data_IF_091998827893
#
_entry.id   IF_091998827893
#
_cell.length_a   1.000
_cell.length_b   1.000
_cell.length_c   1.000
_cell.angle_alpha   90.00
_cell.angle_beta   90.00
_cell.angle_gamma   90.00
#
_symmetry.space_group_name_H-M   'P 1'
#
loop_
_entity.id
_entity.type
_entity.pdbx_description
1 polymer ?
#
# COMPACT_ATOMS: atom_id res chain seq x y z
N UNK A 1 -19.99 21.47 -11.23
CA UNK A 1 -20.92 20.65 -10.83
C UNK A 1 -21.44 21.04 -9.39
N UNK A 2 -22.81 20.95 -8.93
CA UNK A 2 -22.74 21.32 -7.78
C UNK A 2 -22.45 20.66 -6.83
N UNK A 3 -22.33 21.18 -5.80
CA UNK A 3 -22.01 20.66 -4.02
C UNK A 3 -23.31 19.84 -3.73
N UNK A 4 -23.55 18.45 -4.15
CA UNK A 4 -24.28 17.54 -3.74
C UNK A 4 -24.18 16.93 -2.41
N UNK A 5 -24.08 17.04 -1.32
CA UNK A 5 -23.83 16.29 0.12
C UNK A 5 -23.67 14.80 -0.08
N UNK A 6 -24.47 14.05 -1.16
CA UNK A 6 -24.56 13.21 -1.19
C UNK A 6 -24.57 12.52 -2.81
N UNK A 7 -23.97 11.13 -3.35
CA UNK A 7 -23.97 10.50 -4.30
C UNK A 7 -24.66 9.09 -3.91
N UNK A 8 -25.62 9.20 -4.35
CA UNK A 8 -26.90 7.61 -4.68
C UNK A 8 -26.46 6.91 -5.52
N UNK A 9 -26.41 5.37 -5.40
CA UNK A 9 -26.53 4.83 -6.19
C UNK A 9 -27.48 3.79 -5.70
N UNK A 10 -28.13 2.51 -6.36
CA UNK A 10 -28.89 1.08 -5.82
C UNK A 10 -28.07 0.17 -6.12
N UNK A 11 -27.94 -0.91 -5.42
CA UNK A 11 -27.46 -2.32 -5.95
C UNK A 11 -28.29 -3.12 -5.15
N UNK A 12 -29.08 -4.10 -5.74
CA UNK A 12 -29.53 -5.03 -5.34
C UNK A 12 -30.79 -4.55 -4.62
N UNK A 13 -31.57 -3.48 -5.18
CA UNK A 13 -32.38 -2.83 -3.96
C UNK A 13 -32.05 -2.24 -2.96
N UNK A 14 -31.27 -1.48 -2.63
CA UNK A 14 -30.33 -1.48 -1.21
C UNK A 14 -29.71 0.07 -2.09
N UNK A 15 -29.75 0.95 -1.11
CA UNK A 15 -29.01 2.38 -1.72
C UNK A 15 -28.27 2.67 -0.69
N UNK A 16 -26.63 3.30 -1.50
CA UNK A 16 -25.35 3.63 -0.88
C UNK A 16 -25.03 4.68 -1.54
N UNK A 17 -24.01 5.39 -0.69
CA UNK A 17 -24.24 6.77 -0.82
C UNK A 17 -22.30 6.53 -0.92
N UNK A 18 -21.70 7.13 -2.55
CA UNK A 18 -20.16 6.82 -2.19
C UNK A 18 -19.84 8.05 -2.84
N UNK A 19 -20.14 9.10 -2.10
CA UNK A 19 -19.65 10.43 -2.46
C UNK A 19 -18.52 10.35 -2.18
N UNK A 20 -18.01 10.13 -0.95
CA UNK A 20 -16.86 10.14 -0.15
C UNK A 20 -15.30 8.93 -1.27
N UNK A 21 -15.95 7.83 -1.73
CA UNK A 21 -15.91 6.63 -2.32
C UNK A 21 -15.23 7.42 -3.80
N UNK A 22 -16.21 8.55 -4.41
CA UNK A 22 -15.56 8.59 -5.81
C UNK A 22 -14.43 9.21 -6.22
N UNK A 23 -13.59 9.83 -5.16
CA UNK A 23 -12.13 9.72 -5.65
C UNK A 23 -11.25 8.65 -5.54
N UNK A 24 -11.16 7.59 -4.88
CA UNK A 24 -11.09 6.92 -4.60
C UNK A 24 -11.40 5.34 -5.99
N UNK A 25 -12.14 5.56 -6.55
CA UNK A 25 -12.63 4.29 -7.33
C UNK A 25 -11.25 4.28 -8.66
N UNK A 26 -11.04 3.35 -8.42
CA UNK A 26 -9.75 2.76 -9.38
C UNK A 26 -9.98 2.72 -10.93
N UNK A 27 -11.25 3.23 -11.54
CA UNK A 27 -12.02 3.45 -12.62
C UNK A 27 -11.76 5.12 -12.90
N UNK A 28 -11.59 5.65 -11.56
CA UNK A 28 -11.45 7.13 -11.94
C UNK A 28 -13.19 7.73 -11.96
N UNK A 29 -13.06 8.97 -11.36
CA UNK A 29 -15.23 9.54 -11.44
C UNK A 29 -15.51 9.57 -12.50
N UNK A 30 -15.17 9.56 -13.36
CA UNK A 30 -15.56 9.54 -14.51
C UNK A 30 -16.66 8.67 -15.25
N UNK A 31 -16.01 7.33 -15.18
CA UNK A 31 -16.87 6.34 -15.07
C UNK A 31 -17.98 6.26 -14.37
N UNK A 32 -18.31 6.65 -12.99
CA UNK A 32 -19.10 6.38 -11.87
C UNK A 32 -20.24 7.60 -11.65
N UNK A 33 -19.86 8.87 -12.31
CA UNK A 33 -20.50 10.32 -12.14
C UNK A 33 -21.46 9.86 -13.21
N UNK A 34 -21.91 9.05 -14.20
CA UNK A 34 -23.08 8.71 -14.97
C UNK A 34 -23.89 8.18 -14.35
N UNK A 35 -23.72 7.17 -13.09
CA UNK A 35 -24.76 6.33 -12.37
C UNK A 35 -25.50 6.85 -10.96
N UNK A 36 -25.42 7.96 -11.06
CA UNK A 36 -25.99 8.88 -9.87
C UNK A 36 -27.13 8.77 -10.32
N UNK A 37 -28.07 8.67 -8.95
CA UNK A 37 -29.38 7.55 -8.56
C UNK A 37 -29.97 6.85 -9.28
N UNK A 38 -28.98 6.08 -10.19
CA UNK A 38 -29.68 4.89 -10.91
C UNK A 38 -29.10 3.54 -10.22
N UNK A 39 -29.53 2.38 -10.77
CA UNK A 39 -29.22 1.08 -10.30
C UNK A 39 -27.78 0.35 -11.11
N UNK A 40 -27.07 0.37 -10.11
CA UNK A 40 -25.67 -0.06 -10.63
C UNK A 40 -25.70 -1.65 -10.65
N UNK A 41 -26.69 -2.21 -10.10
CA UNK A 41 -26.47 -4.25 -9.99
C UNK A 41 -25.44 -4.61 -11.18
N UNK A 42 -26.28 -4.78 -12.32
CA UNK A 42 -26.01 -5.15 -13.70
C UNK A 42 -24.57 -4.95 -14.21
N UNK A 43 -24.49 -3.11 -14.36
CA UNK A 43 -23.50 -2.83 -14.15
C UNK A 43 -21.82 -2.70 -13.78
N UNK A 44 -22.35 -3.07 -12.04
CA UNK A 44 -21.07 -3.77 -11.27
C UNK A 44 -20.20 -5.14 -11.47
N UNK A 45 -22.55 -6.38 -12.01
CA UNK A 45 -21.35 -7.28 -12.56
C UNK A 45 -20.50 -7.74 -13.95
N UNK A 46 -21.16 -6.79 -14.45
CA UNK A 46 -20.45 -6.86 -16.21
C UNK A 46 -19.00 -6.41 -16.25
N UNK A 47 -18.63 -5.65 -15.11
CA UNK A 47 -17.12 -4.78 -15.51
C UNK A 47 -16.89 -5.58 -14.59
N UNK A 48 -16.78 -6.92 -14.21
CA UNK A 48 -16.61 -7.96 -13.64
C UNK A 48 -15.80 -7.24 -12.21
N UNK A 49 -16.04 -6.67 -11.07
CA UNK A 49 -15.69 -6.17 -10.37
C UNK A 49 -14.72 -7.56 -8.72
N UNK A 50 -13.90 -7.53 -8.48
CA UNK A 50 -13.44 -8.43 -7.08
C UNK A 50 -14.46 -8.19 -6.15
N UNK A 51 -14.73 -9.66 -5.73
CA UNK A 51 -15.28 -9.86 -4.30
C UNK A 51 -15.34 -8.63 -3.18
N UNK A 52 -13.68 -8.22 -3.30
CA UNK A 52 -13.37 -7.11 -2.37
C UNK A 52 -14.07 -5.48 -2.70
N UNK A 53 -14.59 -4.90 -4.21
CA UNK A 53 -14.98 -4.36 -4.39
C UNK A 53 -16.43 -4.28 -3.89
N UNK A 54 -17.38 -5.58 -4.14
CA UNK A 54 -18.80 -5.41 -3.35
C UNK A 54 -18.58 -5.86 -1.86
N UNK A 55 -17.11 -6.28 -1.21
CA UNK A 55 -17.66 -5.94 0.14
C UNK A 55 -17.10 -4.69 1.06
N UNK A 56 -16.27 -3.94 0.04
CA UNK A 56 -16.12 -2.26 0.33
C UNK A 56 -17.49 -1.57 0.07
N UNK A 57 -18.33 -1.99 -0.81
CA UNK A 57 -19.49 -1.49 -1.48
C UNK A 57 -20.60 -1.42 -0.07
N UNK A 58 -20.52 -2.24 0.94
CA UNK A 58 -21.29 -2.33 2.31
C UNK A 58 -20.88 -1.14 3.22
N UNK A 59 -19.66 -0.47 3.48
CA UNK A 59 -19.54 0.35 4.11
C UNK A 59 -20.26 1.86 3.54
N UNK A 60 -20.96 2.15 2.30
CA UNK A 60 -21.66 3.03 1.92
C UNK A 60 -22.64 2.70 1.98
N UNK A 61 -23.58 2.05 2.44
CA UNK A 61 -24.68 1.72 2.35
C UNK A 61 -26.03 2.39 3.42
N UNK A 62 -26.40 3.53 2.81
CA UNK A 62 -27.47 4.55 2.99
C UNK A 62 -28.16 3.53 4.63
N UNK A 63 -28.28 4.12 6.04
CA UNK A 63 -29.22 3.65 7.46
C UNK A 63 -28.10 2.76 7.84
N UNK A 64 -26.68 2.50 7.52
CA UNK A 64 -25.81 1.59 8.00
C UNK A 64 -25.32 0.38 7.32
N UNK A 65 -24.07 -0.33 7.83
CA UNK A 65 -23.13 -1.64 6.73
C UNK A 65 -24.09 -2.35 6.60
N UNK A 66 -24.16 -2.91 5.22
CA UNK A 66 -24.94 -3.91 5.36
C UNK A 66 -24.04 -5.37 6.06
N UNK A 67 -24.93 -6.19 6.97
CA UNK A 67 -24.62 -7.23 8.18
C UNK A 67 -25.15 -8.18 6.81
N UNK A 68 -25.91 -8.14 6.39
CA UNK A 68 -26.59 -9.68 5.62
C UNK A 68 -25.30 -10.54 5.21
N UNK A 69 -25.72 -11.97 5.60
CA UNK A 69 -24.59 -12.67 5.12
C UNK A 69 -25.35 -13.12 3.90
N UNK A 70 -24.89 -12.97 2.17
CA UNK A 70 -24.71 -13.15 1.41
C UNK A 70 -24.05 -14.91 0.36
N UNK A 71 -24.63 -15.11 -0.42
CA UNK A 71 -24.16 -16.25 -0.57
C UNK A 71 -22.55 -15.82 -0.96
N UNK A 72 -22.13 -14.78 -0.99
CA UNK A 72 -20.73 -14.02 -1.63
C UNK A 72 -19.76 -13.59 -1.02
N UNK A 73 -20.08 -13.11 0.38
CA UNK A 73 -19.38 -12.34 1.48
C UNK A 73 -20.37 -12.86 3.01
N UNK A 74 -19.26 -13.69 3.82
CA UNK A 74 -19.95 -14.00 5.21
C UNK A 74 -18.88 -12.18 5.75
N UNK A 75 -19.90 -11.34 6.57
CA UNK A 75 -19.11 -10.22 7.33
C UNK A 75 -17.99 -10.76 8.61
N UNK A 76 -16.76 -10.57 7.89
CA UNK A 76 -15.53 -10.91 8.76
C UNK A 76 -15.29 -9.89 10.33
N UNK A 77 -16.12 -8.97 9.78
CA UNK A 77 -15.87 -7.97 10.60
C UNK A 77 -15.88 -7.93 12.26
N UNK A 78 -16.69 -8.32 12.73
CA UNK A 78 -17.23 -9.17 14.14
C UNK A 78 -15.99 -10.13 14.88
N UNK A 79 -15.01 -10.23 13.95
CA UNK A 79 -14.27 -10.98 14.40
C UNK A 79 -13.01 -10.62 15.29
N UNK A 80 -13.18 -9.13 15.24
CA UNK A 80 -11.95 -7.77 15.84
C UNK A 80 -12.99 -7.04 16.60
N UNK A 81 -12.50 -6.86 17.28
CA UNK A 81 -13.07 -5.27 17.77
C UNK A 81 -12.75 -3.53 17.43
N UNK A 82 -13.55 -3.17 17.06
CA UNK A 82 -12.57 -1.75 16.35
C UNK A 82 -12.29 -0.75 17.10
N UNK A 83 -12.72 -0.90 18.19
CA UNK A 83 -12.64 0.54 19.05
C UNK A 83 -11.54 0.03 20.00
N UNK A 84 -10.70 -1.48 19.53
CA UNK A 84 -9.22 -1.65 20.34
C UNK A 84 -8.62 -1.79 19.25
N UNK A 85 -7.37 -1.56 19.87
CA UNK A 85 -5.77 -1.83 19.24
C UNK A 85 -5.75 -2.93 18.28
N UNK A 86 -5.33 -2.64 16.95
CA UNK A 86 -6.13 -3.79 16.14
C UNK A 86 -4.74 -4.75 16.05
N UNK A 87 -3.30 -4.57 16.30
CA UNK A 87 -2.33 -5.29 16.14
C UNK A 87 -2.56 -6.58 16.97
N UNK A 88 -2.94 -6.47 18.10
CA UNK A 88 -2.65 -7.46 18.80
C UNK A 88 -4.23 -8.70 18.77
N UNK A 89 -5.52 -7.85 17.96
CA UNK A 89 -6.17 -9.02 17.83
C UNK A 89 -6.11 -9.88 16.36
N UNK A 90 -5.48 -8.98 15.05
CA UNK A 90 -5.01 -9.92 13.99
C UNK A 90 -4.31 -10.95 14.28
N UNK A 91 -3.38 -10.82 14.88
CA UNK A 91 -1.95 -11.95 15.09
C UNK A 91 -3.30 -13.35 16.10
N UNK A 92 -4.36 -12.71 16.16
CA UNK A 92 -5.04 -13.82 17.14
C UNK A 92 -5.96 -14.59 16.04
N UNK A 93 -6.56 -13.87 14.36
CA UNK A 93 -7.47 -14.27 13.59
C UNK A 93 -7.06 -16.05 12.84
N UNK A 94 -5.39 -16.19 13.28
CA UNK A 94 -6.04 -17.76 12.61
C UNK A 94 -5.64 -17.68 11.45
N UNK A 95 -6.24 -19.18 10.57
CA UNK A 95 -6.68 -19.23 9.69
C UNK A 95 -7.77 -17.98 8.45
N UNK A 96 -8.35 -17.54 9.31
CA UNK A 96 -9.45 -16.44 9.21
C UNK A 96 -8.82 -14.76 8.82
N UNK A 97 -7.39 -14.77 9.35
CA UNK A 97 -6.63 -13.97 8.73
C UNK A 97 -6.45 -13.26 7.44
N UNK A 98 -6.08 -14.21 6.45
CA UNK A 98 -6.15 -14.06 4.80
C UNK A 98 -7.15 -13.65 4.36
N UNK A 99 -8.67 -14.13 4.61
CA UNK A 99 -9.30 -13.67 4.01
C UNK A 99 -10.02 -11.99 4.78
N UNK A 100 -9.93 -11.63 6.25
CA UNK A 100 -10.20 -10.85 6.79
C UNK A 100 -9.28 -9.69 6.06
N UNK A 101 -7.81 -9.97 6.25
CA UNK A 101 -7.09 -8.65 5.69
C UNK A 101 -7.24 -8.38 4.22
N UNK A 102 -7.60 -9.58 3.24
CA UNK A 102 -8.23 -9.17 2.01
C UNK A 102 -9.73 -8.26 1.69
N UNK A 103 -10.10 -8.18 2.84
CA UNK A 103 -11.90 -8.01 2.40
C UNK A 103 -11.55 -6.55 2.78
N UNK A 104 -11.55 -5.47 2.02
CA UNK A 104 -11.38 -3.69 2.53
C UNK A 104 -12.29 -3.24 3.16
N UNK A 105 -12.33 -2.03 3.75
CA UNK A 105 -12.85 -1.20 4.44
C UNK A 105 -12.66 -0.29 4.58
N UNK A 106 -13.37 0.87 4.63
CA UNK A 106 -13.31 2.41 4.69
C UNK A 106 -13.65 2.92 5.89
N UNK A 107 -12.73 2.84 7.17
CA UNK A 107 -12.53 3.38 8.37
C UNK A 107 -11.56 3.70 9.25
N UNK A 108 -11.60 4.32 10.22
CA UNK A 108 -10.63 4.39 11.05
C UNK A 108 -9.85 2.96 11.96
N UNK A 109 -8.79 3.05 11.92
CA UNK A 109 -8.00 1.82 12.44
C UNK A 109 -6.95 2.56 13.58
N UNK A 110 -6.82 1.85 14.55
CA UNK A 110 -5.95 2.17 15.45
C UNK A 110 -4.98 0.81 15.90
N UNK A 111 -4.04 0.70 15.48
CA UNK A 111 -2.97 -0.47 15.65
C UNK A 111 -2.19 -0.40 17.25
N UNK A 112 -2.18 0.41 18.00
CA UNK A 112 -1.41 0.35 19.45
C UNK A 112 -2.92 1.48 20.15
N UNK A 113 -2.93 1.02 21.22
CA UNK A 113 -3.44 1.72 22.44
C UNK A 113 -2.74 2.86 23.24
N UNK A 114 -1.02 2.79 22.79
CA UNK A 114 0.09 3.54 23.14
C UNK A 114 -0.17 4.68 22.25
N UNK A 115 0.04 6.18 22.40
CA UNK A 115 -0.05 7.12 21.49
C UNK A 115 1.59 7.13 21.03
N UNK A 116 2.05 6.81 21.68
CA UNK A 116 3.38 7.21 21.20
C UNK A 116 3.86 5.82 19.97
N UNK A 117 3.52 5.00 20.26
CA UNK A 117 3.83 3.43 19.24
C UNK A 117 2.49 4.03 17.72
N UNK A 118 1.45 4.49 18.17
CA UNK A 118 0.52 4.88 16.98
C UNK A 118 1.11 5.70 16.34
N UNK A 119 1.73 6.78 17.21
CA UNK A 119 2.14 8.13 15.82
C UNK A 119 3.47 7.22 15.24
N UNK A 120 4.42 6.79 15.71
CA UNK A 120 5.38 6.11 15.17
C UNK A 120 4.78 5.11 13.93
N UNK A 121 3.78 4.89 13.67
CA UNK A 121 3.25 4.07 12.62
C UNK A 121 2.73 4.79 11.12
N UNK A 122 2.88 6.42 11.63
CA UNK A 122 1.93 7.04 10.66
C UNK A 122 3.26 7.99 10.13
N UNK A 123 3.56 7.54 8.51
CA UNK A 123 4.66 8.59 7.90
C UNK A 123 3.76 8.55 6.77
N UNK A 124 3.78 10.71 6.69
CA UNK A 124 3.05 11.41 5.48
C UNK A 124 3.96 10.96 4.14
N UNK A 125 3.19 11.46 3.33
CA UNK A 125 3.68 11.15 2.27
C UNK A 125 5.22 12.08 1.10
N UNK A 126 4.98 12.97 2.15
CA UNK A 126 6.61 13.53 1.61
C UNK A 126 7.59 13.45 2.55
N UNK A 127 7.56 12.38 3.39
CA UNK A 127 8.57 11.88 4.53
C UNK A 127 9.66 11.16 3.23
N UNK A 128 8.77 10.12 2.52
CA UNK A 128 9.73 9.21 1.99
C UNK A 128 10.88 10.30 0.46
N UNK A 129 10.22 11.47 0.12
CA UNK A 129 11.08 11.77 -0.80
C UNK A 129 12.01 12.80 0.23
N UNK A 130 11.66 13.48 1.39
CA UNK A 130 12.64 14.49 1.85
C UNK A 130 14.10 14.00 2.74
N UNK A 131 13.91 12.19 3.04
CA UNK A 131 15.12 11.91 3.10
C UNK A 131 15.30 11.00 2.09
N UNK A 132 15.01 10.02 1.10
CA UNK A 132 15.40 9.36 0.62
C UNK A 132 16.01 10.13 -0.67
N UNK A 133 15.60 11.46 -1.11
CA UNK A 133 15.94 12.14 -2.51
C UNK A 133 17.30 12.69 -1.95
N UNK A 134 17.75 13.25 -0.59
CA UNK A 134 19.21 13.86 -0.23
C UNK A 134 20.45 12.53 -0.12
N UNK A 135 19.17 11.50 0.37
CA UNK A 135 20.28 10.11 0.10
C UNK A 135 20.83 9.61 -1.13
N UNK A 136 20.14 9.92 -2.10
CA UNK A 136 20.64 9.39 -3.64
C UNK A 136 21.07 10.15 -4.08
N UNK A 137 21.22 11.74 -4.13
CA UNK A 137 22.00 12.93 -4.90
C UNK A 137 23.53 12.65 -4.12
N UNK A 138 23.54 12.22 -2.88
CA UNK A 138 24.49 12.01 -1.79
C UNK A 138 25.35 10.91 -2.44
N UNK A 139 24.83 9.56 -2.88
CA UNK A 139 25.10 8.81 -3.45
C UNK A 139 26.13 8.61 -4.67
N UNK A 140 25.41 9.55 -5.28
CA UNK A 140 25.22 10.00 -6.80
C UNK A 140 27.13 10.97 -6.58
N UNK A 141 26.45 11.88 -6.12
CA UNK A 141 27.53 12.71 -5.77
C UNK A 141 28.99 11.83 -5.31
N UNK A 142 28.96 10.97 -4.42
CA UNK A 142 30.16 10.18 -4.30
C UNK A 142 30.63 9.29 -5.14
N UNK A 143 30.00 8.79 -5.94
CA UNK A 143 29.98 7.82 -6.93
C UNK A 143 30.84 8.59 -8.28
N UNK A 144 30.08 9.82 -8.31
CA UNK A 144 30.64 10.71 -9.73
C UNK A 144 31.93 10.83 -9.05
N UNK A 145 32.51 11.74 -8.02
CA UNK A 145 33.87 11.90 -7.51
C UNK A 145 34.88 10.97 -8.00
N UNK A 146 34.31 9.50 -7.32
CA UNK A 146 35.54 8.63 -8.00
C UNK A 146 35.48 7.99 -9.54
N UNK A 147 34.14 8.92 -9.99
CA UNK A 147 34.46 8.77 -11.75
C UNK A 147 35.69 9.65 -12.31
N UNK A 148 35.83 11.09 -11.83
CA UNK A 148 36.54 11.77 -12.22
C UNK A 148 37.99 11.42 -11.71
N UNK A 149 38.15 10.47 -10.43
CA UNK A 149 39.68 10.39 -10.35
C UNK A 149 40.11 9.05 -11.36
N UNK A 150 39.27 7.92 -11.62
CA UNK A 150 39.77 6.63 -12.43
C UNK A 150 39.92 7.36 -13.71
N UNK A 151 38.22 7.28 -14.61
CA UNK A 151 38.78 7.80 -15.96
C UNK A 151 36.80 8.53 -16.26
N UNK A 152 36.73 10.08 -15.87
CA UNK A 152 35.27 10.75 -16.41
C UNK A 152 34.69 10.12 -17.36
N UNK A 153 33.81 9.66 -17.46
CA UNK A 153 32.69 9.23 -18.63
C UNK A 153 31.39 9.43 -18.00
N UNK A 154 30.82 10.71 -18.74
CA UNK A 154 29.74 10.92 -18.63
C UNK A 154 28.30 10.16 -18.43
N UNK A 155 28.78 9.05 -19.53
CA UNK A 155 27.74 7.77 -19.95
C UNK A 155 27.66 6.78 -19.28
N UNK A 156 29.14 6.32 -18.51
CA UNK A 156 29.00 5.78 -17.30
C UNK A 156 28.25 6.04 -16.20
N UNK A 157 28.63 7.12 -15.49
CA UNK A 157 27.65 7.88 -14.82
C UNK A 157 26.29 7.70 -15.14
N UNK A 158 25.70 8.29 -15.67
CA UNK A 158 24.04 8.21 -16.69
C UNK A 158 24.07 6.64 -17.11
N UNK A 159 24.85 5.53 -17.23
CA UNK A 159 24.58 4.33 -17.23
C UNK A 159 24.07 3.46 -16.00
N UNK A 160 25.17 4.11 -14.88
CA UNK A 160 25.09 3.31 -13.95
C UNK A 160 23.73 3.58 -12.83
N UNK A 161 23.34 5.11 -13.10
CA UNK A 161 22.18 5.62 -12.40
C UNK A 161 21.01 5.19 -13.03
N UNK A 162 20.87 4.56 -14.33
CA UNK A 162 19.96 3.92 -14.95
C UNK A 162 19.68 2.86 -14.71
N UNK A 163 21.02 1.87 -14.82
CA UNK A 163 20.99 0.75 -14.23
C UNK A 163 20.07 0.38 -12.74
N UNK A 164 20.87 1.39 -11.78
CA UNK A 164 19.83 1.38 -10.26
C UNK A 164 18.19 1.59 -10.99
N UNK A 165 17.91 2.64 -11.43
CA UNK A 165 16.64 2.73 -11.42
C UNK A 165 15.66 1.44 -12.34
N UNK A 166 16.32 0.71 -13.02
CA UNK A 166 15.96 -0.67 -13.58
C UNK A 166 15.96 -1.88 -12.33
N UNK A 167 16.88 -1.27 -11.95
CA UNK A 167 17.33 -2.82 -10.46
C UNK A 167 16.06 -2.37 -9.74
N UNK A 168 15.65 -1.07 -9.51
CA UNK A 168 14.64 -0.32 -8.39
C UNK A 168 13.13 -1.46 -9.02
N UNK A 169 13.10 -1.59 -10.47
CA UNK A 169 11.80 -2.02 -10.99
C UNK A 169 11.99 -3.13 -10.55
N UNK A 170 12.69 -4.35 -10.71
CA UNK A 170 13.14 -5.42 -10.30
C UNK A 170 12.81 -5.75 -8.94
N UNK A 171 13.10 -5.10 -8.11
CA UNK A 171 13.26 -5.40 -6.71
C UNK A 171 12.00 -5.00 -6.40
N UNK A 172 11.15 -3.71 -6.59
CA UNK A 172 9.98 -3.36 -6.00
C UNK A 172 8.81 -4.48 -7.00
N UNK A 173 8.81 -5.33 -7.56
CA UNK A 173 8.36 -6.31 -8.49
C UNK A 173 8.51 -7.47 -7.91
N UNK A 174 9.40 -7.95 -6.95
CA UNK A 174 9.81 -8.78 -6.75
C UNK A 174 9.83 -8.33 -4.79
N UNK A 175 10.25 -7.62 -4.20
CA UNK A 175 9.61 -7.31 -3.12
C UNK A 175 7.81 -7.26 -2.40
N UNK A 176 7.24 -6.52 -4.05
CA UNK A 176 5.32 -6.54 -3.55
C UNK A 176 5.08 -7.80 -3.60
N UNK A 177 5.22 -8.94 -4.69
CA UNK A 177 4.98 -10.24 -5.17
C UNK A 177 5.15 -11.40 -4.42
N UNK A 178 6.37 -11.50 -3.54
CA UNK A 178 6.74 -12.75 -2.90
C UNK A 178 6.99 -11.92 -1.50
N UNK A 179 7.14 -11.28 -1.18
CA UNK A 179 7.62 -10.87 0.32
C UNK A 179 6.17 -10.00 0.78
N UNK A 180 5.76 -9.15 0.16
CA UNK A 180 4.54 -8.29 0.49
C UNK A 180 3.12 -9.02 0.38
N UNK A 181 3.09 -9.89 -0.60
CA UNK A 181 1.82 -10.84 -0.70
C UNK A 181 2.60 -12.48 -0.35
N UNK A 182 2.79 -12.14 0.70
CA UNK A 182 3.14 -13.77 1.30
C UNK A 182 1.84 -14.33 1.58
N UNK A 183 1.40 -15.46 1.21
CA UNK A 183 0.09 -16.04 2.00
C UNK A 183 0.02 -16.87 3.90
N UNK A 184 -0.22 -16.28 4.60
CA UNK A 184 0.08 -16.54 5.66
C UNK A 184 -0.89 -17.78 5.97
N UNK A 185 -0.29 -18.85 6.44
CA UNK A 185 -1.16 -20.46 6.73
C UNK A 185 -2.15 -20.50 8.05
N UNK A 186 -2.00 -19.04 8.48
CA UNK A 186 -3.00 -18.67 10.01
C UNK A 186 -2.58 -19.33 10.95
N UNK A 187 -1.59 -20.13 10.86
CA UNK A 187 -0.63 -21.36 12.15
C UNK A 187 0.16 -20.43 13.18
N UNK A 188 0.88 -19.49 12.48
CA UNK A 188 2.32 -18.44 13.00
C UNK A 188 1.41 -16.96 12.98
N UNK A 189 1.79 -16.73 14.18
CA UNK A 189 0.92 -15.28 15.15
C UNK A 189 2.50 -14.17 14.68
N UNK A 190 3.46 -15.02 14.32
CA UNK A 190 4.90 -14.02 14.08
C UNK A 190 4.34 -13.75 12.24
N UNK A 191 4.44 -15.12 11.59
CA UNK A 191 3.99 -14.61 10.17
C UNK A 191 2.81 -13.32 9.77
N UNK A 192 1.64 -13.81 10.73
CA UNK A 192 0.28 -12.99 10.50
C UNK A 192 0.84 -11.30 11.07
N UNK A 193 1.51 -10.99 11.84
CA UNK A 193 1.83 -9.90 12.31
C UNK A 193 3.40 -9.14 11.18
N UNK A 194 4.47 -9.79 11.05
CA UNK A 194 4.64 -9.51 9.62
C UNK A 194 3.97 -9.04 7.99
N UNK A 195 3.15 -9.64 8.16
CA UNK A 195 2.35 -9.56 6.78
C UNK A 195 1.04 -8.48 6.76
N UNK A 196 0.76 -8.48 7.86
CA UNK A 196 -0.14 -7.14 8.66
C UNK A 196 0.83 -6.01 8.42
N UNK A 197 1.56 -5.90 8.72
CA UNK A 197 2.40 -4.69 9.11
C UNK A 197 3.39 -4.29 7.81
N UNK A 198 4.14 -4.95 6.84
CA UNK A 198 4.81 -4.76 5.68
C UNK A 198 3.41 -4.27 4.52
N UNK A 199 2.29 -4.96 4.70
CA UNK A 199 1.30 -4.81 3.59
C UNK A 199 -0.39 -4.81 3.84
N UNK A 200 -0.54 -5.95 4.85
CA UNK A 200 -1.97 -6.41 5.17
C UNK A 200 -2.78 -5.04 5.46
N UNK A 201 -2.15 -4.34 6.14
CA UNK A 201 -3.01 -2.74 6.54
C UNK A 201 -3.19 -2.06 5.96
N UNK A 202 -2.48 -2.19 4.49
CA UNK A 202 -2.70 -1.26 3.20
C UNK A 202 -4.22 -2.28 2.39
N UNK A 203 -3.91 -3.68 2.46
CA UNK A 203 -5.31 -4.41 1.85
C UNK A 203 -6.47 -3.70 2.54
N UNK A 204 -6.52 -3.70 4.32
CA UNK A 204 -7.23 -3.69 4.90
C UNK A 204 -8.36 -2.23 4.93
N UNK A 205 -7.00 -1.52 4.96
CA UNK A 205 -7.78 0.65 5.08
C UNK A 205 -7.26 0.93 3.92
N UNK A 206 -7.67 0.51 2.46
CA UNK A 206 -6.78 1.51 1.18
C UNK A 206 -6.28 2.70 1.28
N UNK A 207 -7.60 3.10 1.73
CA UNK A 207 -7.55 4.86 2.13
C UNK A 207 -7.04 5.30 3.15
N UNK A 208 -6.15 4.62 4.27
CA UNK A 208 -5.74 5.63 5.17
C UNK A 208 -4.66 6.14 4.74
N UNK A 209 -4.96 7.45 4.58
CA UNK A 209 -3.42 7.83 4.06
C UNK A 209 -2.32 8.20 4.79
N UNK A 210 -2.25 8.03 6.31
CA UNK A 210 -1.85 8.34 7.43
C UNK A 210 -0.88 7.12 7.40
N UNK A 211 -0.88 6.24 6.78
CA UNK A 211 -0.01 5.29 6.57
C UNK A 211 -0.07 4.26 4.88
N UNK A 212 -0.78 5.25 4.07
CA UNK A 212 -0.06 4.46 2.38
C UNK A 212 1.89 4.44 2.14
N UNK A 213 2.31 4.97 2.53
CA UNK A 213 3.71 4.49 1.87
C UNK A 213 4.59 4.07 3.27
N UNK A 214 5.68 3.32 3.16
CA UNK A 214 6.65 2.54 3.80
C UNK A 214 7.39 3.06 4.69
N UNK A 215 7.66 2.89 6.00
CA UNK A 215 7.85 3.68 6.94
C UNK A 215 9.84 3.63 6.55
N UNK A 216 10.13 5.17 6.76
CA UNK A 216 11.79 4.99 6.57
C UNK A 216 12.29 4.07 7.23
N UNK A 217 12.23 4.04 8.48
CA UNK A 217 13.16 2.96 9.85
C UNK A 217 13.35 1.55 9.08
N UNK A 218 12.60 0.97 8.86
CA UNK A 218 12.10 -0.35 7.82
C UNK A 218 12.69 -0.22 6.28
N UNK A 219 12.02 0.87 5.75
CA UNK A 219 13.01 0.85 4.45
C UNK A 219 14.22 1.02 4.75
N UNK A 220 14.83 1.80 5.45
CA UNK A 220 16.70 1.70 5.56
C UNK A 220 16.97 0.14 6.05
N UNK A 221 16.74 -0.05 6.53
CA UNK A 221 17.30 -1.82 6.56
C UNK A 221 17.50 -2.38 4.83
N UNK A 222 16.17 -2.11 4.05
CA UNK A 222 16.38 -3.00 3.01
C UNK A 222 17.80 -2.05 2.16
N UNK A 223 17.33 -0.53 2.21
CA UNK A 223 18.78 0.08 1.40
C UNK A 223 19.82 -0.66 1.93
N UNK A 224 20.30 -0.36 3.11
CA UNK A 224 21.37 -0.93 3.76
C UNK A 224 22.08 -2.40 3.40
N UNK A 225 21.34 -3.19 3.29
CA UNK A 225 21.29 -4.60 2.22
C UNK A 225 21.42 -4.80 1.18
N UNK A 226 20.85 -3.56 0.57
CA UNK A 226 20.61 -3.54 -0.61
C UNK A 226 22.60 -2.96 -1.04
N UNK A 227 22.41 -2.08 -0.51
CA UNK A 227 24.27 -1.36 -0.91
C UNK A 227 25.29 -1.90 -0.50
N UNK A 228 25.31 -2.60 0.71
CA UNK A 228 26.24 -3.52 1.32
C UNK A 228 25.92 -4.48 -0.14
N UNK A 229 25.01 -5.16 -0.70
CA UNK A 229 24.54 -6.52 -1.53
C UNK A 229 25.65 -5.63 -3.30
N UNK A 230 25.56 -4.18 -3.66
CA UNK A 230 26.31 -3.61 -4.50
C UNK A 230 27.45 -3.41 -4.39
N UNK A 231 27.66 -3.40 -3.29
CA UNK A 231 29.59 -2.98 -2.90
C UNK A 231 29.74 -4.20 -3.01
N UNK A 232 29.74 -5.43 -3.05
CA UNK A 232 29.79 -6.50 -3.23
C UNK A 232 30.12 -7.38 -4.06
N UNK A 233 29.35 -6.68 -5.22
CA UNK A 233 28.44 -6.80 -6.48
C UNK A 233 29.29 -6.27 -7.53
N UNK A 234 29.42 -4.97 -7.36
CA UNK A 234 29.87 -4.03 -8.50
C UNK A 234 31.28 -3.41 -8.27
N UNK A 235 32.03 -2.81 -9.10
CA UNK A 235 33.28 -2.07 -8.95
C UNK A 235 32.99 -0.73 -8.50
N UNK A 236 34.05 -0.46 -7.77
CA UNK A 236 34.31 0.98 -6.40
C UNK A 236 33.53 2.28 -6.77
N UNK A 237 33.56 2.36 -8.13
CA UNK A 237 33.43 3.52 -9.10
C UNK A 237 32.05 3.76 -9.64
N UNK A 238 31.58 2.55 -9.69
CA UNK A 238 30.45 2.61 -9.91
C UNK A 238 29.14 2.57 -8.69
N UNK A 239 29.39 1.58 -7.88
CA UNK A 239 28.33 0.76 -7.28
C UNK A 239 27.57 2.41 -6.18
N UNK A 240 28.39 3.37 -5.93
CA UNK A 240 27.34 4.00 -5.24
C UNK A 240 25.97 4.85 -6.52
N UNK A 241 26.55 5.09 -7.71
CA UNK A 241 25.96 5.40 -8.95
C UNK A 241 24.26 4.59 -8.72
N UNK A 242 24.99 3.38 -8.91
CA UNK A 242 23.30 2.41 -8.70
C UNK A 242 23.08 2.33 -7.80
N UNK A 243 23.61 2.14 -7.07
CA UNK A 243 22.93 2.76 -5.47
C UNK A 243 21.75 3.63 -5.09
N UNK A 244 22.70 4.69 -5.79
CA UNK A 244 22.29 6.33 -5.90
C UNK A 244 20.84 6.51 -6.75
N UNK A 245 20.84 5.70 -8.18
CA UNK A 245 20.05 5.28 -9.22
C UNK A 245 18.57 4.50 -8.21
N UNK A 246 18.99 3.45 -7.40
CA UNK A 246 17.73 2.42 -7.03
C UNK A 246 17.22 3.01 -6.03
N UNK A 247 17.76 3.95 -5.26
CA UNK A 247 16.93 4.53 -3.83
C UNK A 247 16.15 5.91 -4.95
N UNK A 248 16.35 6.72 -6.06
CA UNK A 248 15.70 7.36 -7.08
C UNK A 248 14.27 6.55 -7.85
N UNK A 249 14.91 5.72 -7.95
CA UNK A 249 13.63 4.91 -8.75
C UNK A 249 12.02 4.44 -7.67
N UNK A 250 12.63 5.17 -6.57
CA UNK A 250 10.95 5.13 -5.30
C UNK A 250 10.08 6.27 -5.57
#
# INVERSE_FOLDING_TARGET
>A
MGDSDSFSVQYVGQNYDIREFLRNHPGGVNYVQAYEDRDVTQKMLDMHHSKAAFYLLREYKIGGRDLKRNEHTDDLEDLVDWNKPMLRQVVNLGEKYYEWVNSPVDRHMTLFGNQILENLTITPWYVVPLIWIPVSFYLIYLGSIKQLETSYNILNIIGAVGLGVLLWTLLEYSLHRWVFHIVPSGKSKIVICIHFTIHGLHHKVPFDSRRLVFPPFPAALIVMLGYYFYWNTFPENVYELIGGGTILGN
#
